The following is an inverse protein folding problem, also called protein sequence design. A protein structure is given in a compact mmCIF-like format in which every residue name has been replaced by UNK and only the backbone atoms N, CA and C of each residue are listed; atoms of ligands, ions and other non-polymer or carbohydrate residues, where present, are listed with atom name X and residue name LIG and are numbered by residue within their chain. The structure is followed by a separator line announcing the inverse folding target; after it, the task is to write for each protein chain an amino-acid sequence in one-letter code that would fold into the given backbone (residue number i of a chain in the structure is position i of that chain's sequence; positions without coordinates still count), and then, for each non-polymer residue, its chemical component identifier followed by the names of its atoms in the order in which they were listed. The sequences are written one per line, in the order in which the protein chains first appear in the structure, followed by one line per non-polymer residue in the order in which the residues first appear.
data_IF_575899916374
#
_entry.id   IF_575899916374
#
_cell.length_a   1.000
_cell.length_b   1.000
_cell.length_c   1.000
_cell.angle_alpha   90.00
_cell.angle_beta   90.00
_cell.angle_gamma   90.00
#
_symmetry.space_group_name_H-M   'P 1'
#
loop_
_entity.id
_entity.type
_entity.pdbx_description
1 polymer ?
#
# COMPACT_ATOMS: atom_id res chain seq x y z
N UNK A 1 19.13 -3.69 -17.54
CA UNK A 1 19.44 -4.75 -16.44
C UNK A 1 19.28 -6.53 -16.60
N UNK A 2 20.33 -6.85 -16.45
CA UNK A 2 20.04 -8.95 -16.21
C UNK A 2 19.13 -9.53 -14.98
N UNK A 3 18.28 -10.50 -15.08
CA UNK A 3 17.41 -11.10 -14.17
C UNK A 3 18.55 -10.88 -13.09
N UNK A 4 19.73 -11.27 -12.67
CA UNK A 4 20.49 -11.65 -11.66
C UNK A 4 20.69 -10.25 -11.14
N UNK A 5 21.11 -9.09 -11.74
CA UNK A 5 20.85 -8.04 -11.45
C UNK A 5 20.08 -7.72 -10.43
N UNK A 6 19.00 -7.61 -10.91
CA UNK A 6 17.62 -7.38 -10.59
C UNK A 6 17.20 -8.03 -9.05
N UNK A 7 17.63 -9.42 -8.88
CA UNK A 7 17.60 -10.14 -8.18
C UNK A 7 18.66 -10.13 -6.66
N UNK A 8 19.24 -9.81 -7.16
CA UNK A 8 20.76 -8.84 -6.12
C UNK A 8 19.91 -8.14 -5.51
N UNK A 9 19.74 -7.07 -6.19
CA UNK A 9 18.70 -5.42 -5.97
C UNK A 9 17.59 -5.59 -5.04
N UNK A 10 17.05 -6.61 -5.39
CA UNK A 10 16.02 -7.31 -4.20
C UNK A 10 16.25 -7.66 -3.10
N UNK A 11 16.94 -8.75 -2.74
CA UNK A 11 17.45 -9.22 -1.93
C UNK A 11 18.47 -8.85 -1.00
N UNK A 12 18.86 -7.25 -1.46
CA UNK A 12 19.67 -6.64 -0.81
C UNK A 12 18.61 -5.64 -0.29
N UNK A 13 17.82 -5.11 -0.84
CA UNK A 13 16.71 -3.95 -0.07
C UNK A 13 15.98 -5.05 0.89
N UNK A 14 15.41 -6.30 1.09
CA UNK A 14 14.85 -7.48 1.36
C UNK A 14 15.36 -7.07 3.09
N UNK A 15 17.21 -7.46 2.93
CA UNK A 15 18.14 -7.64 3.97
C UNK A 15 17.90 -6.28 4.61
N UNK A 16 18.04 -5.26 3.45
CA UNK A 16 18.19 -3.51 4.56
C UNK A 16 16.62 -3.09 4.93
N UNK A 17 15.76 -3.80 4.85
CA UNK A 17 14.16 -3.39 5.42
C UNK A 17 14.18 -4.62 6.63
N UNK A 18 14.32 -5.16 6.88
CA UNK A 18 13.88 -6.26 7.51
C UNK A 18 13.29 -6.24 8.31
N UNK A 19 13.83 -5.39 9.27
CA UNK A 19 13.74 -5.16 11.20
C UNK A 19 11.99 -4.07 11.05
N UNK A 20 12.10 -3.27 9.59
CA UNK A 20 11.40 -2.61 9.40
C UNK A 20 9.88 -3.87 9.29
N UNK A 21 10.28 -4.85 8.10
CA UNK A 21 9.03 -6.01 7.97
C UNK A 21 8.63 -6.73 9.11
N UNK A 22 9.42 -6.78 10.00
CA UNK A 22 9.54 -7.71 10.74
C UNK A 22 8.43 -6.88 12.05
N UNK A 23 8.49 -5.57 12.10
CA UNK A 23 7.56 -4.86 12.68
C UNK A 23 6.10 -4.53 12.51
N UNK A 24 6.16 -4.57 11.32
CA UNK A 24 4.61 -4.61 10.49
C UNK A 24 4.51 -5.53 9.51
N UNK A 25 4.23 -6.65 9.80
CA UNK A 25 3.82 -7.91 9.43
C UNK A 25 3.33 -8.17 8.04
N UNK A 26 1.90 -7.59 8.64
CA UNK A 26 0.91 -7.06 7.72
C UNK A 26 0.98 -6.11 6.54
N UNK A 27 2.02 -5.03 6.78
CA UNK A 27 2.25 -4.29 5.68
C UNK A 27 2.16 -4.65 4.33
N UNK A 28 1.84 -4.31 3.28
CA UNK A 28 2.28 -5.39 2.03
C UNK A 28 3.18 -4.19 1.27
N UNK A 29 3.12 -2.76 1.75
CA UNK A 29 4.16 -2.25 0.93
C UNK A 29 5.73 -2.16 1.30
N UNK A 30 6.23 -2.80 2.25
CA UNK A 30 7.38 -3.64 2.73
C UNK A 30 8.09 -4.48 2.33
N UNK A 31 8.58 -4.32 1.40
CA UNK A 31 9.48 -5.58 0.58
C UNK A 31 10.01 -6.81 1.79
N UNK A 32 9.63 -8.26 1.40
CA UNK A 32 9.75 -9.24 1.99
C UNK A 32 10.06 -10.11 1.29
N UNK A 33 10.90 -11.27 2.10
CA UNK A 33 10.74 -13.05 1.36
C UNK A 33 9.20 -13.43 1.22
N UNK A 34 9.15 -13.66 -0.10
CA UNK A 34 7.73 -14.59 0.34
C UNK A 34 7.81 -15.85 0.09
N UNK A 35 6.83 -16.78 0.02
CA UNK A 35 6.57 -18.56 -0.65
C UNK A 35 6.68 -18.38 -1.37
N UNK A 36 6.43 -19.24 -2.62
CA UNK A 36 6.20 -19.20 -4.54
C UNK A 36 4.67 -18.63 -3.89
N UNK A 37 3.75 -19.70 -3.11
CA UNK A 37 2.44 -19.54 -3.24
C UNK A 37 1.93 -18.22 -3.00
N UNK A 38 2.64 -17.28 -1.75
CA UNK A 38 2.80 -16.00 -1.81
C UNK A 38 3.07 -15.36 -3.18
N UNK A 39 4.12 -15.54 -3.70
CA UNK A 39 4.28 -14.87 -4.83
C UNK A 39 3.31 -15.21 -6.13
N UNK A 40 2.86 -16.39 -6.58
CA UNK A 40 1.64 -16.20 -6.84
C UNK A 40 0.75 -15.75 -6.78
N UNK A 41 0.42 -15.73 -5.48
CA UNK A 41 -0.86 -15.16 -5.08
C UNK A 41 -1.15 -13.03 -5.38
N UNK A 42 0.07 -12.84 -5.14
CA UNK A 42 0.32 -11.38 -5.23
C UNK A 42 0.15 -11.27 -6.79
N UNK A 43 0.63 -11.88 -7.87
CA UNK A 43 0.98 -11.79 -8.99
C UNK A 43 -0.65 -12.00 -9.36
N UNK A 44 -1.60 -12.48 -8.69
CA UNK A 44 -3.02 -12.73 -9.35
C UNK A 44 -3.66 -11.86 -8.79
N UNK A 45 -3.50 -11.10 -7.38
CA UNK A 45 -4.10 -10.15 -6.98
C UNK A 45 -3.93 -9.31 -7.91
N UNK A 46 -2.36 -8.47 -8.50
CA UNK A 46 -1.81 -7.68 -9.48
C UNK A 46 -2.31 -7.09 -10.57
N UNK A 47 -2.74 -8.79 -10.93
CA UNK A 47 -3.02 -8.86 -12.45
C UNK A 47 -4.87 -8.77 -12.50
N UNK A 48 -5.59 -9.15 -11.58
CA UNK A 48 -7.18 -8.74 -11.36
C UNK A 48 -7.18 -7.34 -10.87
N UNK A 49 -6.48 -6.55 -10.34
CA UNK A 49 -6.13 -5.11 -10.38
C UNK A 49 -6.10 -4.15 -11.13
N UNK A 50 -5.17 -4.87 -12.29
CA UNK A 50 -4.84 -4.34 -13.04
C UNK A 50 -6.15 -4.31 -14.21
N UNK A 51 -6.58 -5.20 -14.16
CA UNK A 51 -8.28 -5.70 -15.49
C UNK A 51 -9.23 -4.76 -14.50
N UNK A 52 -9.35 -4.58 -13.92
CA UNK A 52 -10.55 -3.70 -12.63
C UNK A 52 -10.30 -2.45 -13.27
N UNK A 53 -8.80 -2.51 -13.12
CA UNK A 53 -8.13 -0.82 -13.66
C UNK A 53 -8.80 -0.46 -15.07
N UNK A 54 -8.23 -0.94 -16.23
CA UNK A 54 -8.33 -1.29 -17.65
C UNK A 54 -10.20 -0.83 -17.82
N UNK A 55 -10.49 -1.95 -17.39
CA UNK A 55 -12.29 -1.49 -17.32
C UNK A 55 -12.79 -0.33 -17.35
N UNK A 56 -12.39 0.52 -15.85
CA UNK A 56 -12.75 1.93 -15.47
C UNK A 56 -12.33 3.09 -16.57
N UNK A 57 -11.39 2.57 -17.35
CA UNK A 57 -10.48 3.84 -17.57
C UNK A 57 -11.59 4.04 -19.01
N UNK A 58 -11.35 2.81 -19.64
CA UNK A 58 -12.73 2.25 -20.63
C UNK A 58 -13.95 2.93 -20.44
N UNK A 59 -14.45 2.88 -18.92
CA UNK A 59 -15.72 3.04 -18.88
C UNK A 59 -16.53 1.93 -19.15
N UNK A 60 -16.03 0.60 -19.02
CA UNK A 60 -16.53 -0.66 -19.23
C UNK A 60 -17.34 -0.90 -17.53
N UNK A 61 -18.50 -1.45 -17.17
CA UNK A 61 -18.80 -1.99 -16.05
C UNK A 61 -17.73 -3.27 -15.43
N UNK A 62 -17.78 -2.98 -14.37
CA UNK A 62 -17.35 -3.67 -13.62
C UNK A 62 -18.15 -4.47 -12.54
N UNK A 63 -18.42 -5.90 -12.71
CA UNK A 63 -19.55 -6.62 -12.04
C UNK A 63 -18.82 -6.62 -10.57
N UNK A 64 -19.91 -6.06 -9.51
CA UNK A 64 -19.58 -6.16 -8.30
C UNK A 64 -18.30 -7.18 -7.23
N UNK A 65 -18.27 -8.10 -7.30
CA UNK A 65 -17.43 -8.67 -6.81
C UNK A 65 -15.93 -8.79 -6.93
N UNK A 66 -15.60 -7.85 -8.56
CA UNK A 66 -14.19 -7.19 -8.64
C UNK A 66 -14.13 -5.72 -8.41
N UNK A 67 -15.30 -4.96 -8.50
CA UNK A 67 -14.99 -3.53 -7.67
C UNK A 67 -15.12 -3.96 -6.18
N UNK A 68 -15.53 -4.67 -5.32
CA UNK A 68 -15.46 -4.92 -4.15
C UNK A 68 -13.70 -5.21 -3.56
N UNK A 69 -13.37 -6.38 -4.70
CA UNK A 69 -11.65 -6.56 -4.34
C UNK A 69 -10.86 -5.26 -4.51
N UNK A 70 -11.30 -4.63 -5.61
CA UNK A 70 -10.40 -3.62 -6.49
C UNK A 70 -10.57 -2.40 -5.02
N UNK A 71 -11.61 -1.96 -4.16
CA UNK A 71 -11.81 -1.20 -3.32
C UNK A 71 -10.94 -1.40 -1.87
N UNK A 72 -11.55 -2.94 -1.84
CA UNK A 72 -10.30 -3.60 -0.83
C UNK A 72 -9.08 -3.53 -1.10
N UNK A 73 -8.51 -3.61 -2.23
CA UNK A 73 -6.90 -3.26 -2.24
C UNK A 73 -6.59 -2.29 -1.92
N UNK A 74 -7.17 -0.72 -2.59
CA UNK A 74 -7.08 0.20 -2.26
C UNK A 74 -7.38 0.65 -0.86
N UNK A 75 -8.05 0.44 -0.06
CA UNK A 75 -8.37 0.72 1.37
C UNK A 75 -7.34 0.20 1.92
N UNK A 76 -6.81 -1.20 1.76
CA UNK A 76 -5.25 -1.69 2.31
C UNK A 76 -4.25 -1.28 1.80
N UNK A 77 -4.04 -0.70 0.97
CA UNK A 77 -3.02 -0.05 0.32
C UNK A 77 -2.75 1.38 1.03
N UNK A 78 -3.89 2.28 1.57
CA UNK A 78 -4.18 3.50 2.27
C UNK A 78 -3.31 3.00 3.51
N UNK A 79 -4.31 2.17 4.10
CA UNK A 79 -3.80 1.75 5.97
C UNK A 79 -2.68 1.12 5.76
N UNK A 80 -1.91 0.21 4.86
CA UNK A 80 -0.19 0.06 4.99
C UNK A 80 0.29 1.56 5.03
N UNK A 81 0.12 2.26 4.09
CA UNK A 81 0.42 4.06 3.99
C UNK A 81 0.47 4.74 5.03
N UNK A 82 -0.43 4.78 5.83
CA UNK A 82 -0.97 5.68 6.96
C UNK A 82 0.08 4.87 8.22
N UNK A 83 0.25 3.36 8.45
CA UNK A 83 0.98 2.85 9.28
C UNK A 83 2.43 2.96 9.04
N UNK A 84 3.14 3.46 7.84
CA UNK A 84 4.29 3.26 7.93
C UNK A 84 4.84 5.12 8.16
N UNK A 85 3.75 6.09 7.76
CA UNK A 85 3.83 7.34 7.92
C UNK A 85 3.42 7.98 9.45
N UNK A 86 2.93 6.99 10.39
CA UNK A 86 2.73 6.90 11.81
C UNK A 86 4.13 6.73 12.61
N UNK A 87 4.31 5.98 12.03
CA UNK A 87 5.64 5.21 12.63
C UNK A 87 6.39 6.21 12.35
N UNK A 88 6.98 6.81 11.07
CA UNK A 88 8.25 7.48 10.95
C UNK A 88 7.83 8.97 11.71
N UNK A 89 6.22 9.44 11.22
CA UNK A 89 6.28 10.86 12.70
C UNK A 89 6.51 10.59 13.99
N UNK A 90 6.42 9.49 14.56
CA UNK A 90 6.60 9.10 16.07
C UNK A 90 8.39 9.32 16.19
N UNK A 91 9.06 8.27 14.94
CA UNK A 91 10.37 8.39 15.48
C UNK A 91 11.32 9.32 14.92
N UNK A 92 10.41 10.28 14.11
CA UNK A 92 10.62 11.83 14.21
C UNK A 92 10.51 12.77 15.29
N UNK A 93 9.50 12.87 15.31
CA UNK A 93 9.15 13.46 16.61
C UNK A 93 10.31 13.43 17.71
N UNK A 94 10.14 11.73 18.91
CA UNK A 94 10.85 11.13 19.08
C UNK A 94 12.27 11.60 19.15
N UNK A 95 13.05 11.84 18.39
CA UNK A 95 14.50 12.06 17.51
C UNK A 95 14.95 13.66 17.89
N UNK A 96 14.15 14.63 18.44
CA UNK A 96 14.44 15.98 18.64
C UNK A 96 15.16 16.64 17.95
N UNK A 97 15.59 16.69 16.73
CA UNK A 97 16.80 17.10 15.62
C UNK A 97 15.20 18.62 15.07
N UNK A 98 15.61 19.47 15.25
CA UNK A 98 15.01 20.87 14.95
C UNK A 98 15.12 20.89 13.56
N UNK A 99 15.73 20.28 12.57
CA UNK A 99 15.28 20.51 11.28
C UNK A 99 14.72 19.55 10.48
N UNK A 100 13.48 19.28 11.62
CA UNK A 100 12.54 17.96 10.08
C UNK A 100 11.27 18.82 10.75
N UNK A 101 10.93 20.07 10.67
CA UNK A 101 9.69 20.51 11.00
C UNK A 101 9.04 20.54 9.39
N UNK A 102 9.55 20.75 8.36
CA UNK A 102 8.97 20.34 7.42
C UNK A 102 8.59 19.16 7.06
N UNK A 103 9.43 18.08 7.13
CA UNK A 103 9.26 16.87 7.25
C UNK A 103 7.80 16.40 7.73
N UNK A 104 8.02 16.65 8.97
CA UNK A 104 6.60 16.66 10.11
C UNK A 104 5.31 17.09 9.52
N UNK A 105 5.54 18.36 8.72
CA UNK A 105 4.18 18.79 8.09
C UNK A 105 3.88 18.28 7.06
N UNK A 106 4.80 17.69 6.33
CA UNK A 106 4.38 16.91 4.76
C UNK A 106 3.80 15.89 5.34
N UNK A 107 4.36 15.09 6.44
CA UNK A 107 3.91 13.22 6.90
C UNK A 107 1.93 13.88 7.07
N UNK A 108 1.94 14.76 8.11
CA UNK A 108 0.78 14.96 9.01
C UNK A 108 -0.40 15.65 7.12
N UNK A 109 0.13 16.44 6.12
CA UNK A 109 -1.05 16.33 5.64
C UNK A 109 -1.05 15.46 4.47
N UNK A 110 0.31 14.31 4.57
CA UNK A 110 -0.21 13.24 3.68
C UNK A 110 -1.25 12.37 4.71
N UNK A 111 -1.09 12.19 5.78
CA UNK A 111 -1.76 10.93 7.03
C UNK A 111 -3.39 12.03 6.76
N UNK A 112 -3.27 13.54 6.95
CA UNK A 112 -4.95 13.72 6.66
C UNK A 112 -5.32 13.32 5.41
N UNK A 113 -4.71 13.50 4.10
CA UNK A 113 -5.57 13.38 2.35
C UNK A 113 -5.59 12.08 2.58
N UNK A 114 -4.60 10.95 3.12
CA UNK A 114 -4.43 9.56 2.78
C UNK A 114 -6.04 9.04 4.22
N UNK A 115 -6.23 9.53 5.40
CA UNK A 115 -7.73 9.47 6.02
C UNK A 115 -8.69 9.99 4.92
N UNK A 116 -9.22 11.30 4.27
CA UNK A 116 -9.74 11.43 3.43
C UNK A 116 -10.32 10.56 2.36
N UNK A 117 -9.25 10.17 1.47
CA UNK A 117 -9.40 9.13 0.92
C UNK A 117 -9.92 7.78 1.07
N UNK A 118 -9.25 7.05 2.72
CA UNK A 118 -10.18 6.16 2.82
C UNK A 118 -11.03 6.10 2.82
N UNK A 119 -11.48 7.37 3.36
CA UNK A 119 -13.44 7.38 4.14
C UNK A 119 -14.41 7.69 2.81
N UNK A 120 -12.99 7.93 1.63
CA UNK A 120 -14.26 8.25 0.21
C UNK A 120 -14.39 6.55 -0.48
N UNK A 121 -12.93 5.73 -0.27
CA UNK A 121 -12.97 4.57 -0.83
C UNK A 121 -13.93 3.89 0.25
N UNK A 122 -14.19 3.96 1.97
CA UNK A 122 -15.36 2.88 1.85
C UNK A 122 -16.58 3.19 1.77
N UNK A 123 -17.08 4.65 1.88
CA UNK A 123 -18.20 5.14 0.95
C UNK A 123 -18.51 4.75 -0.18
N UNK A 124 -17.61 4.11 -0.82
CA UNK A 124 -17.71 3.85 -2.30
C UNK A 124 -18.03 2.24 -2.38
N UNK A 125 -17.22 1.73 -1.41
CA UNK A 125 -17.82 0.13 -0.99
C UNK A 125 -19.14 -0.33 -0.73
N UNK A 126 -19.32 0.80 0.57
CA UNK A 126 -20.59 0.66 0.78
C UNK A 126 -21.98 0.46 0.14
N UNK A 127 -21.81 1.79 -1.23
CA UNK A 127 -22.39 1.76 -1.93
C UNK A 127 -22.62 0.87 -3.27
N UNK A 128 -22.03 -0.04 -3.07
CA UNK A 128 -22.47 -1.11 -4.09
C UNK A 128 -23.24 -2.58 -3.31
N UNK A 129 -23.69 -2.15 -1.73
CA UNK A 129 -24.74 -2.81 -1.35
C UNK A 129 -25.91 -2.24 -1.27
N UNK A 130 -26.06 -1.31 -2.11
CA UNK A 130 -27.26 0.07 -2.23
C UNK A 130 -27.96 -0.97 -3.88
N UNK A 131 -29.12 -1.40 -4.41
CA UNK A 131 -29.82 -1.85 -4.80
C UNK A 131 -29.86 -1.12 -6.27
#
# INVERSE_FOLDING_TARGET
MSSEEKDRIRKEVIQRVKSLADRFPDNSLIPRELTKTQEDKRKKDEERISEVRIALLEGREVIKPEMEFYLDSKIKKTKDMVEILEYSMKFFQDSRKNDQDSSLKLIEERLVSLQKSREELVLAKKKLDIP
#
